data_IF_518305024623
#
_entry.id   IF_518305024623
#
_cell.length_a   1.000
_cell.length_b   1.000
_cell.length_c   1.000
_cell.angle_alpha   90.00
_cell.angle_beta   90.00
_cell.angle_gamma   90.00
#
_symmetry.space_group_name_H-M   'P 1'
#
loop_
_entity.id
_entity.type
_entity.pdbx_description
1 polymer ?
#
# COMPACT_ATOMS: atom_id res chain seq x y z
N UNK A 1 3.65 -39.68 -5.55
CA UNK A 1 3.43 -39.15 -4.42
C UNK A 1 4.01 -39.01 -3.07
N UNK A 2 4.11 -37.56 -2.92
CA UNK A 2 5.17 -37.12 -1.98
C UNK A 2 4.04 -35.90 -0.77
N UNK A 3 3.65 -35.76 0.39
CA UNK A 3 2.58 -35.25 0.83
C UNK A 3 3.89 -33.91 1.26
N UNK A 4 3.12 -32.51 1.12
CA UNK A 4 4.22 -31.38 1.99
C UNK A 4 3.32 -30.80 2.49
N UNK A 5 3.96 -29.60 3.12
CA UNK A 5 3.64 -29.16 4.50
C UNK A 5 4.16 -27.37 4.61
N UNK A 6 3.11 -26.78 5.22
CA UNK A 6 4.00 -25.46 5.13
C UNK A 6 4.56 -25.25 6.96
N UNK A 7 5.40 -24.61 6.85
CA UNK A 7 6.22 -24.25 8.44
C UNK A 7 5.03 -23.15 9.34
N UNK A 8 4.56 -24.38 9.86
CA UNK A 8 3.83 -23.17 11.56
C UNK A 8 4.21 -23.56 12.79
N UNK A 9 4.65 -22.62 13.77
CA UNK A 9 4.77 -22.81 15.05
C UNK A 9 3.55 -22.87 15.70
N UNK A 10 3.64 -23.44 16.80
CA UNK A 10 4.28 -24.82 17.45
C UNK A 10 3.72 -26.14 16.41
N UNK A 11 3.56 -26.00 15.75
CA UNK A 11 3.78 -27.71 15.16
C UNK A 11 5.10 -28.35 14.96
N UNK A 12 4.93 -29.11 15.78
CA UNK A 12 6.91 -29.87 15.47
C UNK A 12 6.85 -30.12 14.00
N UNK A 13 8.19 -29.65 13.28
CA UNK A 13 8.72 -30.14 11.71
C UNK A 13 10.15 -30.64 12.28
N UNK A 14 9.65 -31.93 12.31
CA UNK A 14 11.12 -32.70 12.19
C UNK A 14 12.16 -32.58 11.42
N UNK A 15 13.36 -32.79 11.24
CA UNK A 15 14.46 -32.37 10.12
C UNK A 15 14.28 -33.29 8.98
N UNK A 16 13.45 -33.93 8.65
CA UNK A 16 13.29 -34.11 7.23
C UNK A 16 11.93 -33.84 6.55
N UNK A 17 10.48 -32.98 7.10
CA UNK A 17 9.42 -32.80 6.22
C UNK A 17 9.74 -31.92 5.03
N UNK A 18 9.48 -32.41 4.15
CA UNK A 18 9.28 -31.66 2.90
C UNK A 18 8.49 -30.27 2.73
N UNK A 19 8.64 -29.30 2.66
CA UNK A 19 8.26 -28.10 2.86
C UNK A 19 7.41 -27.91 1.18
N UNK A 20 6.01 -26.91 0.90
CA UNK A 20 5.44 -26.77 -0.19
C UNK A 20 5.87 -25.92 -0.51
N UNK A 21 6.96 -24.75 0.01
CA UNK A 21 7.90 -23.68 -0.57
C UNK A 21 8.78 -23.89 -1.01
N UNK A 22 9.21 -24.98 -0.75
CA UNK A 22 11.07 -25.57 -1.13
C UNK A 22 10.54 -26.13 -2.55
N UNK A 23 9.57 -27.20 -2.66
CA UNK A 23 9.26 -28.11 -3.20
C UNK A 23 8.71 -27.03 -4.66
N UNK A 24 7.77 -26.50 -4.55
CA UNK A 24 7.65 -25.32 -5.53
C UNK A 24 8.70 -24.32 -6.31
N UNK A 25 9.84 -24.12 -5.12
CA UNK A 25 10.99 -23.07 -6.10
C UNK A 25 11.92 -24.20 -6.89
N UNK A 26 11.61 -25.67 -5.69
CA UNK A 26 12.71 -26.83 -6.35
C UNK A 26 12.16 -27.05 -8.03
N UNK A 27 10.88 -26.92 -7.97
CA UNK A 27 10.33 -27.35 -9.65
C UNK A 27 10.04 -26.38 -10.24
N UNK A 28 9.76 -25.25 -10.12
CA UNK A 28 10.26 -24.04 -10.90
C UNK A 28 11.63 -23.91 -11.43
N UNK A 29 12.60 -23.71 -10.69
CA UNK A 29 14.25 -23.99 -10.77
C UNK A 29 14.37 -25.04 -12.22
N UNK A 30 13.44 -25.96 -12.33
CA UNK A 30 13.93 -26.97 -13.61
C UNK A 30 13.19 -26.97 -14.66
N UNK A 31 11.67 -25.98 -14.19
CA UNK A 31 10.82 -25.68 -15.34
C UNK A 31 11.16 -24.79 -16.81
N UNK A 32 10.75 -24.99 -17.87
CA UNK A 32 10.77 -24.52 -18.91
C UNK A 32 9.10 -23.93 -18.80
N UNK A 33 8.08 -24.18 -18.60
CA UNK A 33 6.61 -23.38 -17.98
C UNK A 33 6.21 -23.79 -16.89
N UNK A 34 5.23 -22.54 -16.79
CA UNK A 34 4.68 -22.81 -15.41
C UNK A 34 3.05 -22.78 -15.47
N UNK A 35 2.07 -23.38 -15.30
CA UNK A 35 0.65 -22.82 -15.04
C UNK A 35 0.45 -23.56 -13.64
N UNK A 36 -0.23 -21.84 -12.92
CA UNK A 36 -0.95 -22.01 -11.54
C UNK A 36 -2.10 -21.39 -12.06
N UNK A 37 -3.12 -22.14 -10.98
CA UNK A 37 -4.68 -21.44 -10.80
C UNK A 37 -4.86 -21.81 -9.33
N UNK A 38 -4.87 -20.72 -8.55
CA UNK A 38 -4.85 -20.40 -7.33
C UNK A 38 -6.17 -19.74 -6.82
N UNK A 39 -6.72 -19.85 -5.63
CA UNK A 39 -8.24 -18.55 -4.99
C UNK A 39 -7.61 -17.58 -5.37
N UNK A 40 -6.78 -17.08 -4.44
CA UNK A 40 -5.97 -16.47 -3.90
C UNK A 40 -4.46 -16.11 -3.73
N UNK A 41 -4.10 -14.59 -3.85
CA UNK A 41 -2.47 -14.43 -4.22
C UNK A 41 -2.01 -13.08 -3.04
N UNK A 42 -0.73 -13.00 -2.65
CA UNK A 42 -0.44 -11.55 -1.92
C UNK A 42 0.34 -11.22 -2.76
N UNK A 43 0.97 -10.00 -2.52
CA UNK A 43 2.21 -9.05 -2.60
C UNK A 43 3.60 -9.70 -2.92
N UNK A 44 3.62 -10.10 -1.67
CA UNK A 44 4.96 -10.73 -1.69
C UNK A 44 4.78 -12.39 -2.06
N UNK A 45 4.29 -13.15 -2.73
CA UNK A 45 3.73 -14.18 -3.03
C UNK A 45 4.21 -13.94 -4.69
N UNK A 46 3.40 -12.82 -5.37
CA UNK A 46 3.36 -12.40 -7.05
C UNK A 46 5.13 -11.51 -6.82
N UNK A 47 5.75 -11.10 -6.04
CA UNK A 47 7.07 -10.85 -6.69
C UNK A 47 8.17 -11.97 -6.15
N UNK A 48 7.89 -12.88 -5.42
CA UNK A 48 8.82 -14.24 -4.77
C UNK A 48 8.21 -14.97 -6.32
N UNK A 49 7.09 -14.71 -7.44
CA UNK A 49 7.03 -15.92 -8.45
C UNK A 49 7.61 -14.85 -9.36
N UNK A 50 7.46 -13.87 -9.48
CA UNK A 50 8.74 -13.48 -11.00
C UNK A 50 9.89 -13.20 -10.56
N UNK A 51 10.26 -13.13 -9.21
CA UNK A 51 11.85 -13.61 -9.15
C UNK A 51 12.41 -14.71 -9.72
N UNK A 52 11.51 -15.73 -9.27
CA UNK A 52 11.50 -17.56 -9.83
C UNK A 52 11.53 -17.41 -11.53
N UNK A 53 10.60 -16.65 -12.09
CA UNK A 53 10.17 -16.32 -13.72
C UNK A 53 11.61 -15.93 -14.34
N UNK A 54 12.26 -14.79 -13.70
CA UNK A 54 13.36 -13.55 -14.13
C UNK A 54 14.43 -14.55 -13.83
N UNK A 55 15.19 -15.34 -12.85
CA UNK A 55 15.99 -16.19 -12.71
C UNK A 55 16.05 -17.38 -12.73
N UNK A 56 14.69 -18.25 -13.58
CA UNK A 56 15.00 -19.27 -13.98
C UNK A 56 14.91 -19.65 -15.51
N UNK A 57 14.82 -20.63 -15.65
CA UNK A 57 14.85 -21.00 -17.47
C UNK A 57 13.08 -21.18 -17.95
N UNK A 58 12.36 -20.38 -17.08
CA UNK A 58 11.31 -20.49 -17.28
C UNK A 58 10.74 -19.15 -18.78
N UNK A 59 10.29 -19.87 -19.58
CA UNK A 59 10.01 -19.40 -21.22
C UNK A 59 8.91 -19.10 -20.68
N UNK A 60 7.55 -19.80 -20.75
CA UNK A 60 6.20 -19.68 -20.44
C UNK A 60 5.40 -19.46 -18.87
N UNK A 61 4.69 -18.25 -18.61
CA UNK A 61 3.98 -18.37 -17.41
C UNK A 61 2.42 -18.20 -17.40
N UNK A 62 1.43 -18.87 -16.53
CA UNK A 62 0.15 -18.11 -16.73
C UNK A 62 -0.17 -18.36 -15.65
N UNK A 63 -0.74 -17.35 -14.85
CA UNK A 63 -1.54 -17.38 -13.34
C UNK A 63 -2.60 -16.80 -13.50
N UNK A 64 -3.67 -17.89 -12.68
CA UNK A 64 -5.38 -18.04 -12.62
C UNK A 64 -5.48 -17.44 -11.33
N UNK A 65 -5.80 -16.28 -11.05
CA UNK A 65 -6.64 -15.91 -9.99
C UNK A 65 -8.02 -15.83 -9.76
N UNK A 66 -8.59 -16.75 -8.68
CA UNK A 66 -9.51 -17.27 -8.51
C UNK A 66 -10.92 -16.74 -7.63
N UNK A 67 -10.89 -15.97 -6.96
CA UNK A 67 -11.59 -15.52 -5.57
C UNK A 67 -12.11 -14.34 -5.49
N UNK A 68 -11.53 -13.06 -6.55
CA UNK A 68 -11.73 -11.84 -6.09
C UNK A 68 -12.86 -11.31 -7.08
N UNK A 69 -13.65 -12.13 -7.90
CA UNK A 69 -15.08 -10.94 -8.56
C UNK A 69 -15.71 -10.35 -7.56
N UNK A 70 -15.98 -11.55 -6.33
CA UNK A 70 -16.97 -11.07 -5.04
C UNK A 70 -16.37 -10.48 -3.99
N UNK A 71 -15.50 -10.87 -3.94
CA UNK A 71 -14.26 -10.14 -2.60
C UNK A 71 -13.79 -8.77 -2.90
N UNK A 72 -14.30 -8.42 -4.90
CA UNK A 72 -12.87 -7.22 -5.20
C UNK A 72 -11.70 -7.44 -4.69
N UNK A 73 -10.98 -6.64 -5.87
CA UNK A 73 -9.18 -6.97 -5.70
C UNK A 73 -8.87 -6.08 -4.54
N UNK A 74 -8.24 -6.16 -3.72
CA UNK A 74 -6.96 -5.18 -2.98
C UNK A 74 -6.16 -4.58 -3.71
N UNK A 75 -6.47 -3.25 -3.34
CA UNK A 75 -5.61 -2.34 -4.29
C UNK A 75 -4.18 -2.53 -4.56
N UNK A 76 -3.39 -2.64 -3.59
CA UNK A 76 -2.18 -3.89 -3.64
C UNK A 76 -1.51 -4.71 -4.62
N UNK A 77 -2.81 -5.07 -4.24
CA UNK A 77 -2.49 -6.45 -5.58
C UNK A 77 -2.85 -6.24 -6.87
N UNK A 78 -4.11 -5.39 -7.38
CA UNK A 78 -4.58 -4.84 -8.43
C UNK A 78 -3.16 -4.38 -9.02
N UNK A 79 -2.49 -3.27 -8.44
CA UNK A 79 -1.68 -2.37 -8.83
C UNK A 79 -0.32 -3.54 -9.59
N UNK A 80 0.21 -4.53 -8.31
CA UNK A 80 1.29 -5.31 -8.55
C UNK A 80 0.74 -6.08 -9.47
N UNK A 81 -0.45 -7.02 -9.66
CA UNK A 81 -0.89 -7.64 -10.67
C UNK A 81 -0.57 -6.74 -12.16
N UNK A 82 -1.07 -6.04 -12.30
CA UNK A 82 -1.04 -5.27 -13.37
C UNK A 82 0.37 -4.92 -14.12
N UNK A 83 1.41 -4.56 -12.83
CA UNK A 83 2.97 -4.22 -13.06
C UNK A 83 3.16 -5.53 -13.52
N UNK A 84 2.95 -6.40 -13.02
CA UNK A 84 3.76 -8.12 -13.69
C UNK A 84 2.97 -8.60 -15.00
N UNK A 85 2.14 -8.27 -15.34
CA UNK A 85 0.95 -8.85 -16.43
C UNK A 85 2.10 -8.23 -17.31
N UNK A 86 1.73 -6.87 -17.41
CA UNK A 86 2.64 -5.67 -18.31
C UNK A 86 4.21 -6.33 -18.80
N UNK A 87 4.98 -6.40 -17.65
CA UNK A 87 6.20 -6.91 -17.78
C UNK A 87 6.36 -8.00 -17.96
N UNK A 88 5.66 -9.43 -18.08
CA UNK A 88 4.95 -10.28 -18.82
C UNK A 88 5.12 -10.59 -19.97
N UNK A 89 4.00 -9.75 -20.60
CA UNK A 89 3.64 -9.75 -21.62
C UNK A 89 4.88 -8.91 -22.42
N UNK A 90 5.36 -7.99 -21.91
CA UNK A 90 6.33 -7.12 -22.66
C UNK A 90 7.27 -7.99 -22.98
N UNK A 91 7.87 -9.03 -22.35
CA UNK A 91 9.26 -10.02 -22.33
C UNK A 91 8.36 -11.17 -23.14
N UNK A 92 7.25 -11.38 -23.28
CA UNK A 92 6.88 -12.43 -24.41
C UNK A 92 6.30 -13.70 -23.27
N UNK A 93 6.96 -14.10 -21.90
CA UNK A 93 6.75 -14.53 -21.15
C UNK A 93 5.74 -14.83 -20.55
N UNK A 94 4.10 -14.22 -20.63
CA UNK A 94 3.25 -14.67 -20.56
C UNK A 94 2.37 -13.46 -19.87
N UNK A 95 1.02 -14.70 -18.94
CA UNK A 95 0.35 -13.61 -18.65
C UNK A 95 -0.24 -13.96 -17.31
N UNK A 96 -1.19 -12.95 -16.47
CA UNK A 96 -1.92 -12.98 -15.28
C UNK A 96 -3.50 -12.77 -15.96
N UNK A 97 -4.64 -14.12 -15.02
CA UNK A 97 -5.71 -14.16 -15.70
C UNK A 97 -6.59 -14.33 -14.54
N UNK A 98 -7.65 -13.34 -14.69
CA UNK A 98 -8.88 -13.65 -12.99
C UNK A 98 -9.77 -14.22 -13.62
N UNK A 99 -10.61 -15.15 -12.99
CA UNK A 99 -12.05 -15.96 -12.69
C UNK A 99 -12.95 -14.89 -12.92
N UNK A 100 -13.89 -14.67 -13.71
CA UNK A 100 -15.06 -13.63 -13.94
C UNK A 100 -16.59 -14.21 -13.96
N UNK A 101 -17.10 -15.16 -13.90
CA UNK A 101 -17.88 -15.33 -13.65
C UNK A 101 -18.54 -17.08 -12.79
N UNK A 102 -17.55 -17.11 -11.69
CA UNK A 102 -17.27 -18.06 -10.72
C UNK A 102 -16.53 -17.79 -9.18
N UNK A 103 -17.00 -18.33 -8.51
CA UNK A 103 -15.60 -18.09 -7.19
C UNK A 103 -14.98 -19.23 -7.31
N UNK A 104 -13.43 -19.24 -8.10
CA UNK A 104 -12.17 -20.46 -8.22
C UNK A 104 -11.30 -20.60 -6.89
N UNK A 105 -11.92 -21.61 -6.24
CA UNK A 105 -10.92 -21.71 -5.10
C UNK A 105 -10.19 -23.14 -4.81
N UNK A 106 -9.47 -23.54 -6.13
CA UNK A 106 -8.59 -24.35 -6.20
C UNK A 106 -7.41 -24.17 -6.04
N UNK A 107 -6.37 -24.85 -5.91
CA UNK A 107 -4.78 -24.46 -5.80
C UNK A 107 -3.77 -25.57 -6.12
N UNK A 108 -3.67 -25.20 -7.63
CA UNK A 108 -2.39 -26.15 -8.25
C UNK A 108 -1.87 -25.58 -9.36
N UNK A 109 -0.49 -26.27 -9.25
CA UNK A 109 0.78 -25.34 -9.63
C UNK A 109 1.15 -27.00 -10.54
N UNK A 110 1.45 -26.51 -11.95
CA UNK A 110 1.65 -27.24 -12.64
C UNK A 110 3.46 -26.96 -13.62
N UNK A 111 4.29 -27.62 -13.61
CA UNK A 111 5.43 -27.58 -14.03
C UNK A 111 5.71 -28.58 -15.36
N UNK A 112 6.09 -27.68 -16.30
CA UNK A 112 6.84 -28.82 -17.61
C UNK A 112 8.11 -28.26 -17.56
N UNK A 113 8.86 -29.27 -18.40
CA UNK A 113 10.12 -29.22 -18.72
C UNK A 113 10.25 -29.69 -20.18
N UNK A 114 11.91 -29.15 -20.79
CA UNK A 114 11.86 -29.58 -22.10
C UNK A 114 12.41 -31.16 -22.14
N UNK A 115 11.76 -31.49 -23.11
CA UNK A 115 12.05 -33.19 -23.64
C UNK A 115 13.59 -33.36 -24.92
N UNK A 116 13.72 -34.25 -24.79
CA UNK A 116 15.06 -34.32 -25.75
C UNK A 116 14.65 -33.35 -27.02
N UNK A 117 13.53 -33.55 -27.38
CA UNK A 117 13.14 -32.94 -28.94
C UNK A 117 12.91 -31.21 -28.57
N UNK A 118 13.32 -31.09 -27.85
CA UNK A 118 12.97 -29.62 -27.22
C UNK A 118 11.39 -28.90 -27.00
N UNK A 119 10.47 -30.09 -26.83
CA UNK A 119 9.12 -29.24 -26.55
C UNK A 119 8.96 -29.61 -25.19
N UNK A 120 8.22 -29.10 -24.48
CA UNK A 120 7.37 -29.23 -23.17
C UNK A 120 6.85 -30.11 -23.20
N UNK A 121 7.69 -30.64 -22.38
CA UNK A 121 6.20 -31.89 -21.77
C UNK A 121 6.23 -32.13 -20.03
N UNK A 122 5.20 -32.32 -19.98
CA UNK A 122 4.29 -32.30 -18.15
C UNK A 122 5.84 -33.06 -17.59
N UNK A 123 5.90 -32.06 -16.45
CA UNK A 123 6.87 -32.81 -15.60
C UNK A 123 6.03 -33.59 -14.08
N UNK A 124 5.36 -32.59 -13.63
CA UNK A 124 4.91 -32.22 -12.12
C UNK A 124 3.55 -31.91 -11.36
N UNK A 125 3.12 -31.69 -10.91
CA UNK A 125 2.20 -30.06 -10.01
C UNK A 125 2.47 -30.59 -8.79
N UNK A 126 1.72 -29.75 -7.93
CA UNK A 126 1.91 -29.71 -6.91
C UNK A 126 -0.30 -29.43 -6.45
N UNK A 127 -0.70 -30.23 -6.03
CA UNK A 127 -2.12 -30.01 -5.44
C UNK A 127 -2.43 -29.69 -4.10
N UNK A 128 -3.52 -28.99 -3.47
CA UNK A 128 -3.62 -28.98 -1.97
C UNK A 128 -4.24 -27.44 -1.81
N UNK A 129 -4.00 -27.48 -0.51
CA UNK A 129 -5.03 -25.84 0.07
C UNK A 129 -4.01 -24.67 0.07
N UNK A 130 -2.87 -25.00 -0.32
CA UNK A 130 -2.01 -23.41 -0.57
C UNK A 130 -1.78 -22.45 -1.53
N UNK A 131 -2.70 -21.17 -1.22
CA UNK A 131 -2.41 -19.99 -2.60
C UNK A 131 -1.29 -19.96 -2.24
N UNK A 132 -1.08 -18.88 -3.65
CA UNK A 132 0.29 -18.38 -4.25
C UNK A 132 1.34 -17.73 -2.79
N UNK A 133 0.57 -16.88 -1.91
CA UNK A 133 1.07 -16.78 -0.44
C UNK A 133 2.39 -17.25 0.21
N UNK A 134 2.01 -18.54 0.13
CA UNK A 134 3.32 -19.84 0.43
C UNK A 134 4.33 -19.37 -0.24
N UNK A 135 4.89 -19.00 -1.13
CA UNK A 135 6.01 -18.70 -1.62
C UNK A 135 6.64 -17.72 -0.65
N UNK A 136 5.99 -16.94 -0.24
CA UNK A 136 6.29 -15.65 0.72
C UNK A 136 5.48 -15.62 1.83
N UNK A 137 5.48 -16.46 3.69
CA UNK A 137 4.49 -16.65 4.24
C UNK A 137 4.90 -15.18 5.30
N UNK A 138 4.60 -14.16 5.08
CA UNK A 138 4.35 -13.12 5.47
C UNK A 138 2.88 -12.72 6.85
N UNK A 139 2.92 -12.08 8.02
CA UNK A 139 1.99 -11.82 8.45
C UNK A 139 1.09 -12.78 8.91
N UNK A 140 -0.06 -12.56 8.21
CA UNK A 140 -1.39 -14.16 8.85
C UNK A 140 -1.07 -14.94 7.89
N UNK A 141 -0.60 -15.21 6.62
CA UNK A 141 -0.50 -16.66 5.95
C UNK A 141 1.18 -17.42 7.03
N UNK A 142 2.17 -16.64 7.57
CA UNK A 142 2.68 -17.16 8.73
C UNK A 142 2.23 -18.09 9.30
N UNK A 143 1.18 -17.71 9.78
CA UNK A 143 0.20 -18.56 10.86
C UNK A 143 -0.80 -19.81 10.01
N UNK A 144 -0.72 -19.87 8.84
CA UNK A 144 -1.41 -20.99 8.06
C UNK A 144 -0.83 -22.16 7.95
N UNK A 145 -1.61 -23.04 8.33
CA UNK A 145 -0.93 -24.56 7.88
C UNK A 145 -1.71 -25.05 6.83
N UNK A 146 -1.07 -25.41 6.18
CA UNK A 146 -0.87 -26.12 4.31
C UNK A 146 -0.59 -27.19 4.91
N UNK A 147 -1.26 -27.97 3.55
CA UNK A 147 -1.30 -29.30 3.32
C UNK A 147 -1.53 -29.64 1.68
N UNK A 148 -0.53 -30.24 0.87
CA UNK A 148 -0.48 -29.94 -0.05
C UNK A 148 0.48 -31.85 -0.81
N UNK A 149 0.18 -32.10 -2.06
CA UNK A 149 0.93 -33.60 -2.47
C UNK A 149 1.30 -33.13 -3.74
N UNK A 150 2.53 -34.09 -4.20
CA UNK A 150 3.16 -33.62 -5.57
C UNK A 150 2.42 -34.67 -6.63
N UNK A 151 2.43 -34.68 -7.36
CA UNK A 151 1.67 -35.36 -8.57
C UNK A 151 2.41 -35.67 -9.80
N UNK A 152 3.12 -37.19 -10.40
CA UNK A 152 4.19 -37.50 -11.45
C UNK A 152 3.07 -38.64 -12.42
N UNK A 153 2.24 -38.38 -11.94
CA UNK A 153 1.48 -39.50 -12.95
C UNK A 153 1.23 -39.20 -13.80
N UNK A 154 1.42 -38.87 -15.29
CA UNK A 154 1.12 -38.66 -16.95
C UNK A 154 -0.52 -38.47 -16.84
N UNK A 155 -1.26 -39.37 -16.54
CA UNK A 155 -2.74 -38.92 -16.96
C UNK A 155 -3.15 -38.26 -15.83
N UNK A 156 -3.32 -38.09 -14.90
CA UNK A 156 -3.27 -36.93 -13.80
C UNK A 156 -2.55 -35.83 -14.44
N UNK A 157 -1.43 -35.28 -14.93
CA UNK A 157 -1.09 -33.97 -15.14
C UNK A 157 -1.43 -34.14 -16.31
N UNK A 158 -1.83 -34.83 -16.86
CA UNK A 158 -2.84 -34.45 -18.65
C UNK A 158 -4.63 -33.86 -18.22
N UNK A 159 -5.21 -34.30 -17.18
CA UNK A 159 -6.03 -34.00 -16.78
C UNK A 159 -5.58 -32.60 -15.81
N UNK A 160 -5.01 -32.61 -15.40
CA UNK A 160 -4.74 -30.91 -14.63
C UNK A 160 -4.69 -29.34 -15.53
N UNK A 161 -4.10 -30.06 -16.64
CA UNK A 161 -3.55 -29.67 -17.66
C UNK A 161 -4.58 -28.92 -18.61
N UNK A 162 -5.58 -30.02 -19.11
CA UNK A 162 -6.90 -29.50 -19.23
C UNK A 162 -7.40 -28.74 -18.65
N UNK A 163 -8.05 -29.28 -17.87
CA UNK A 163 -8.72 -28.31 -16.68
C UNK A 163 -8.28 -26.96 -16.66
N UNK A 164 -6.75 -26.69 -16.26
CA UNK A 164 -6.32 -25.24 -16.20
C UNK A 164 -6.50 -24.71 -17.54
N UNK A 165 -6.42 -25.23 -18.88
CA UNK A 165 -7.07 -24.98 -20.17
C UNK A 165 -8.33 -24.29 -20.38
N UNK A 166 -9.28 -25.47 -19.79
CA UNK A 166 -10.64 -25.24 -19.79
C UNK A 166 -11.25 -23.91 -18.95
N UNK A 167 -10.65 -23.60 -17.94
CA UNK A 167 -10.42 -22.45 -17.04
C UNK A 167 -10.07 -21.64 -17.82
N UNK A 168 -8.58 -20.94 -17.91
CA UNK A 168 -8.37 -20.00 -19.18
C UNK A 168 -9.09 -19.83 -20.21
N UNK A 169 -9.90 -20.72 -20.80
CA UNK A 169 -10.67 -19.83 -21.77
C UNK A 169 -12.15 -20.09 -21.94
N UNK A 170 -12.35 -20.38 -20.97
CA UNK A 170 -14.08 -20.45 -20.35
C UNK A 170 -14.31 -19.42 -19.30
N UNK A 171 -13.43 -19.14 -18.59
CA UNK A 171 -13.81 -18.33 -16.97
C UNK A 171 -13.17 -17.78 -16.57
N UNK A 172 -12.21 -17.18 -17.44
CA UNK A 172 -11.30 -15.68 -17.58
C UNK A 172 -10.93 -14.84 -18.25
N UNK A 173 -10.96 -13.53 -17.51
CA UNK A 173 -10.42 -12.23 -18.36
C UNK A 173 -8.99 -12.52 -18.18
N UNK A 174 -7.88 -11.64 -19.15
CA UNK A 174 -6.83 -11.12 -19.03
C UNK A 174 -7.13 -9.69 -17.84
N UNK A 175 -5.56 -9.65 -17.34
CA UNK A 175 -5.61 -8.94 -16.71
C UNK A 175 -5.53 -6.99 -17.13
N UNK A 176 -5.17 -7.53 -18.39
CA UNK A 176 -4.92 -5.88 -19.09
C UNK A 176 -6.46 -5.34 -19.24
N UNK A 177 -7.44 -6.19 -18.79
CA UNK A 177 -9.12 -5.37 -18.56
C UNK A 177 -9.47 -6.12 -17.22
N UNK A 178 -9.74 -5.49 -16.14
CA UNK A 178 -10.13 -5.67 -15.15
C UNK A 178 -11.64 -4.82 -14.52
N UNK A 179 -12.44 -4.59 -15.38
CA UNK A 179 -13.38 -3.05 -15.52
C UNK A 179 -14.64 -3.96 -14.64
N UNK A 180 -14.83 -5.46 -14.43
CA UNK A 180 -16.00 -6.13 -14.05
C UNK A 180 -15.16 -6.66 -12.41
N UNK A 181 -14.17 -6.14 -11.94
CA UNK A 181 -13.49 -6.37 -10.50
C UNK A 181 -13.45 -4.89 -9.63
N UNK A 182 -14.41 -5.07 -8.88
CA UNK A 182 -14.14 -3.85 -7.99
C UNK A 182 -12.65 -3.88 -7.03
N UNK A 183 -12.28 -2.43 -7.34
CA UNK A 183 -11.27 -2.60 -6.11
C UNK A 183 -11.35 -1.83 -5.22
N UNK A 184 -10.82 -3.05 -3.85
CA UNK A 184 -10.78 -2.39 -2.49
C UNK A 184 -9.98 -1.58 -1.96
N UNK A 185 -10.07 -0.30 -1.59
CA UNK A 185 -8.85 0.53 -0.48
C UNK A 185 -8.50 -0.58 0.64
N UNK A 186 -7.41 -0.57 1.12
CA UNK A 186 -7.08 -1.66 2.36
C UNK A 186 -6.94 -0.21 3.21
N UNK A 187 -7.40 -0.76 4.59
CA UNK A 187 -7.07 0.45 5.50
C UNK A 187 -5.65 -0.02 6.28
N UNK A 188 -5.18 1.58 6.26
CA UNK A 188 -4.05 2.08 6.81
C UNK A 188 -3.53 1.63 8.53
N UNK A 189 -2.77 0.70 8.52
CA UNK A 189 -2.88 -0.10 10.25
C UNK A 189 -1.94 0.76 10.62
N UNK A 190 -0.58 1.69 10.19
CA UNK A 190 0.13 2.31 10.49
C UNK A 190 -0.53 3.59 11.19
N UNK A 191 -1.75 4.39 11.31
CA UNK A 191 -2.34 4.87 12.15
C UNK A 191 -2.90 4.44 13.54
N UNK A 192 -3.30 3.21 13.25
CA UNK A 192 -3.63 2.39 14.43
C UNK A 192 -2.82 2.48 15.81
N UNK A 193 -3.05 2.44 16.85
CA UNK A 193 -2.63 2.39 18.13
C UNK A 193 -2.19 4.03 19.09
N UNK A 194 -2.27 5.02 17.38
CA UNK A 194 -1.48 6.33 18.03
C UNK A 194 -2.40 7.13 19.22
N UNK A 195 -2.10 7.46 20.44
CA UNK A 195 -3.24 7.64 21.12
C UNK A 195 -3.66 9.23 20.63
N UNK A 196 -4.69 9.81 20.70
CA UNK A 196 -5.88 10.93 20.04
C UNK A 196 -6.22 10.83 18.54
N UNK A 197 -6.09 9.59 18.01
CA UNK A 197 -6.21 8.77 16.51
C UNK A 197 -7.13 8.40 17.32
N UNK A 198 -8.51 8.30 16.73
CA UNK A 198 -9.65 8.00 16.81
C UNK A 198 -10.30 7.45 15.28
N UNK A 199 -10.66 5.90 15.36
CA UNK A 199 -11.42 5.31 15.03
C UNK A 199 -13.04 5.92 14.41
N UNK A 200 -12.87 5.79 13.15
CA UNK A 200 -14.89 5.83 13.00
C UNK A 200 -15.34 5.17 12.25
N UNK A 201 -16.51 4.37 12.41
CA UNK A 201 -17.67 3.68 11.97
C UNK A 201 -18.00 4.26 10.46
N UNK A 202 -18.64 3.53 9.57
CA UNK A 202 -19.12 3.76 8.12
C UNK A 202 -20.47 4.86 8.19
N UNK A 203 -21.32 4.60 9.52
CA UNK A 203 -22.25 5.22 9.97
C UNK A 203 -21.48 6.69 10.36
N UNK A 204 -20.94 6.80 11.04
CA UNK A 204 -19.78 8.12 11.33
C UNK A 204 -19.66 8.96 10.29
N UNK A 205 -18.79 7.84 9.67
CA UNK A 205 -18.37 8.70 7.78
C UNK A 205 -19.99 9.22 6.92
N UNK A 206 -20.36 8.38 7.17
CA UNK A 206 -22.19 8.72 6.59
C UNK A 206 -22.57 10.26 6.73
N UNK A 207 -22.54 10.67 8.27
CA UNK A 207 -23.44 11.46 9.18
C UNK A 207 -22.37 12.39 9.07
N UNK A 208 -20.98 12.63 8.92
CA UNK A 208 -20.30 13.62 8.45
C UNK A 208 -20.43 13.97 7.34
N UNK A 209 -20.46 13.16 6.08
CA UNK A 209 -20.87 13.46 4.90
C UNK A 209 -21.87 13.78 4.49
N UNK A 210 -23.14 13.70 5.15
CA UNK A 210 -24.16 14.41 5.16
C UNK A 210 -24.19 16.04 5.41
N UNK A 211 -23.46 16.15 6.27
CA UNK A 211 -23.41 17.55 7.06
C UNK A 211 -22.15 18.36 6.40
N UNK A 212 -21.92 18.06 5.07
CA UNK A 212 -20.99 18.67 4.64
C UNK A 212 -21.82 20.38 4.19
N UNK A 213 -20.78 20.83 4.07
CA UNK A 213 -21.29 22.33 3.47
C UNK A 213 -19.96 22.88 2.62
N UNK A 214 -20.87 24.14 1.34
CA UNK A 214 -20.18 24.56 0.15
C UNK A 214 -18.63 25.13 0.19
N UNK A 215 -18.12 24.84 1.56
CA UNK A 215 -16.84 25.12 1.86
C UNK A 215 -15.98 24.35 1.63
N UNK A 216 -15.37 24.40 0.78
CA UNK A 216 -14.18 23.62 0.25
C UNK A 216 -12.48 24.33 0.28
N UNK A 217 -11.27 23.88 0.83
CA UNK A 217 -10.10 24.25 1.21
C UNK A 217 -9.44 23.03 0.24
N UNK A 218 -9.16 23.20 -0.87
CA UNK A 218 -8.36 22.49 -1.58
C UNK A 218 -6.43 22.81 -1.81
N UNK A 219 -5.84 21.57 -1.28
CA UNK A 219 -4.54 21.67 -0.99
C UNK A 219 -3.46 20.75 -1.77
N UNK A 220 -3.13 21.06 -2.83
CA UNK A 220 -2.08 20.35 -3.59
C UNK A 220 -0.88 19.85 -3.01
N UNK A 221 -0.94 18.22 -3.04
CA UNK A 221 0.45 17.61 -2.88
C UNK A 221 1.60 17.70 -3.32
N UNK A 222 2.13 18.29 -2.97
CA UNK A 222 3.80 18.82 -4.07
C UNK A 222 5.01 17.42 -3.63
N UNK A 223 5.24 17.09 -4.96
CA UNK A 223 6.16 15.99 -5.30
C UNK A 223 7.13 16.68 -6.81
N UNK A 224 8.17 15.88 -6.53
CA UNK A 224 8.84 16.04 -7.99
C UNK A 224 7.87 14.90 -8.91
N UNK A 225 8.34 15.44 -10.51
CA UNK A 225 8.19 13.88 -11.04
C UNK A 225 9.37 13.26 -11.12
N UNK A 226 8.86 12.11 -11.75
CA UNK A 226 9.77 10.55 -11.70
C UNK A 226 11.49 10.89 -11.51
N UNK A 227 11.77 11.16 -12.88
CA UNK A 227 12.29 11.93 -13.40
C UNK A 227 13.35 12.96 -12.09
N UNK A 228 12.68 13.47 -11.44
CA UNK A 228 13.93 14.76 -10.98
C UNK A 228 13.69 13.89 -9.13
N UNK A 229 13.36 12.20 -9.24
CA UNK A 229 13.44 12.20 -7.61
C UNK A 229 15.09 12.04 -7.12
N UNK A 230 15.75 12.62 -7.33
CA UNK A 230 17.31 13.01 -7.16
C UNK A 230 17.29 14.29 -7.17
N UNK A 231 16.53 15.15 -7.74
CA UNK A 231 17.09 16.46 -7.37
C UNK A 231 17.54 17.56 -6.48
N UNK A 232 18.39 18.10 -6.01
CA UNK A 232 18.34 19.03 -5.03
C UNK A 232 17.75 19.89 -5.25
N UNK A 233 17.43 20.76 -6.21
CA UNK A 233 16.91 21.69 -6.25
C UNK A 233 15.33 22.16 -5.50
N UNK A 234 15.09 22.88 -4.73
CA UNK A 234 13.29 23.24 -3.90
C UNK A 234 12.54 22.87 -4.40
N UNK A 235 12.32 23.90 -5.32
CA UNK A 235 10.97 24.12 -6.58
C UNK A 235 11.11 22.31 -6.80
N UNK A 236 11.89 21.24 -6.96
CA UNK A 236 10.89 19.77 -7.13
C UNK A 236 10.80 19.17 -6.12
N UNK A 237 10.84 19.56 -5.08
CA UNK A 237 10.20 18.99 -3.70
C UNK A 237 10.52 17.73 -3.58
N UNK A 238 11.65 16.80 -3.94
CA UNK A 238 12.31 16.09 -3.91
C UNK A 238 12.73 15.73 -2.47
N UNK A 239 13.19 16.65 -1.63
CA UNK A 239 13.82 17.07 -0.60
C UNK A 239 12.97 17.37 0.53
N UNK A 240 11.89 17.66 0.19
CA UNK A 240 10.96 19.12 1.13
C UNK A 240 9.31 18.18 0.47
N UNK A 241 8.37 19.42 1.39
CA UNK A 241 7.55 18.86 1.37
C UNK A 241 6.53 17.54 2.31
N UNK A 242 6.36 16.70 1.12
CA UNK A 242 6.07 15.65 1.16
C UNK A 242 7.25 14.37 1.33
N UNK A 243 8.05 14.87 0.66
CA UNK A 243 9.48 14.13 1.32
C UNK A 243 10.35 14.55 1.82
N UNK A 244 10.28 15.77 2.80
CA UNK A 244 11.21 16.23 3.61
C UNK A 244 11.80 15.10 4.20
N UNK A 245 11.95 14.31 4.19
CA UNK A 245 12.44 13.06 5.14
C UNK A 245 13.48 12.80 4.28
N UNK A 246 14.05 12.91 2.88
CA UNK A 246 15.22 13.02 1.98
C UNK A 246 15.96 14.66 2.30
N UNK A 247 15.75 15.71 3.33
CA UNK A 247 16.14 16.78 3.37
C UNK A 247 17.04 16.43 4.26
N UNK A 248 17.73 17.87 4.92
CA UNK A 248 19.04 17.66 6.20
C UNK A 248 18.36 17.40 7.37
N UNK A 249 18.88 16.42 7.69
CA UNK A 249 18.17 15.43 9.04
C UNK A 249 18.60 17.04 10.15
N UNK A 250 18.12 15.76 11.48
CA UNK A 250 18.48 16.96 12.67
C UNK A 250 19.75 16.78 13.37
N UNK A 251 20.62 17.90 13.76
CA UNK A 251 21.76 18.14 14.76
C UNK A 251 21.10 17.38 16.17
N UNK A 252 21.90 16.45 16.69
CA UNK A 252 21.87 16.06 17.79
C UNK A 252 22.65 16.38 19.21
N UNK A 253 21.97 17.23 20.07
CA UNK A 253 23.57 17.94 21.02
C UNK A 253 24.22 16.42 21.50
N UNK A 254 23.07 15.32 21.79
CA UNK A 254 23.72 14.42 22.59
C UNK A 254 24.64 13.58 22.17
N UNK A 255 24.14 12.83 21.03
CA UNK A 255 24.89 11.80 20.31
C UNK A 255 26.25 12.64 19.23
N UNK A 256 26.00 13.72 19.24
CA UNK A 256 27.27 14.91 18.20
C UNK A 256 26.65 14.35 16.85
N UNK A 257 25.99 13.97 16.84
CA UNK A 257 25.52 13.09 15.19
C UNK A 257 24.58 14.42 14.32
N UNK A 258 24.18 14.25 13.29
CA UNK A 258 22.93 14.42 12.76
C UNK A 258 21.81 13.18 12.56
N UNK A 259 20.91 13.07 13.60
CA UNK A 259 19.45 12.16 13.13
C UNK A 259 18.78 12.10 11.62
N UNK A 260 19.01 11.20 11.08
CA UNK A 260 17.82 11.10 9.87
C UNK A 260 16.67 11.34 10.26
N UNK A 261 15.73 12.04 9.38
CA UNK A 261 14.24 12.44 9.53
C UNK A 261 13.78 10.95 9.20
N UNK A 262 12.95 10.94 9.93
CA UNK A 262 11.35 9.88 9.85
C UNK A 262 10.92 9.79 8.46
N UNK A 263 10.29 8.52 7.63
CA UNK A 263 10.32 8.66 6.18
C UNK A 263 8.37 9.09 6.27
N UNK A 264 7.77 8.62 7.64
CA UNK A 264 6.71 9.53 8.12
C UNK A 264 6.47 11.01 8.00
N UNK A 265 7.41 11.07 8.02
CA UNK A 265 8.09 13.20 8.35
C UNK A 265 7.37 13.66 7.08
N UNK A 266 6.60 14.49 7.01
CA UNK A 266 5.88 15.27 6.17
C UNK A 266 5.56 16.91 6.16
N UNK A 267 5.93 17.35 5.23
CA UNK A 267 5.50 19.17 5.61
C UNK A 267 4.41 19.47 4.31
N UNK A 268 3.28 19.65 5.42
CA UNK A 268 1.98 20.08 4.04
C UNK A 268 1.85 21.69 4.36
N UNK A 269 2.57 22.43 3.48
CA UNK A 269 2.93 23.83 3.08
C UNK A 269 2.01 24.19 2.51
N UNK A 270 1.04 24.86 2.94
CA UNK A 270 -0.09 25.51 2.15
C UNK A 270 -0.11 26.68 1.44
N UNK A 271 -0.13 27.60 0.13
CA UNK A 271 0.26 28.55 -0.44
C UNK A 271 -0.32 29.43 0.20
N UNK A 272 0.24 30.50 0.01
CA UNK A 272 -0.67 31.90 0.55
C UNK A 272 -1.56 32.44 -0.19
N UNK A 273 -2.22 32.06 -1.43
CA UNK A 273 -3.76 32.04 -1.94
C UNK A 273 -3.89 31.21 -1.47
N UNK A 274 -3.98 30.09 -0.81
CA UNK A 274 -5.27 29.48 -0.06
C UNK A 274 -5.48 29.40 1.39
N UNK A 275 -3.69 29.77 1.85
CA UNK A 275 -3.95 30.20 3.05
C UNK A 275 -4.51 31.77 3.40
N UNK A 276 -4.81 32.46 2.84
CA UNK A 276 -5.55 33.81 2.96
C UNK A 276 -6.98 33.88 2.75
N UNK A 277 -7.70 32.78 1.84
CA UNK A 277 -9.06 32.68 2.11
C UNK A 277 -9.75 32.72 3.06
N UNK A 278 -10.80 32.75 3.40
CA UNK A 278 -11.94 33.77 4.34
C UNK A 278 -12.12 32.57 5.19
N UNK A 279 -12.40 31.09 4.83
CA UNK A 279 -12.94 30.26 5.46
C UNK A 279 -11.86 29.45 5.77
N UNK A 280 -10.41 29.19 5.59
CA UNK A 280 -9.56 28.68 5.93
C UNK A 280 -8.76 28.71 7.43
N UNK A 281 -9.09 27.11 7.96
CA UNK A 281 -9.17 27.14 9.46
C UNK A 281 -7.66 27.87 9.55
N UNK A 282 -7.88 28.75 10.72
CA UNK A 282 -6.69 29.53 11.28
C UNK A 282 -6.93 29.23 13.08
N UNK A 283 -5.83 29.80 13.40
CA UNK A 283 -5.54 30.30 15.37
C UNK A 283 -6.41 29.43 16.12
N UNK A 284 -7.07 28.62 16.07
CA UNK A 284 -7.78 27.21 16.39
C UNK A 284 -7.31 26.20 16.09
N UNK A 285 -7.19 24.74 16.55
CA UNK A 285 -7.20 23.75 16.08
C UNK A 285 -8.85 23.32 15.74
N UNK A 286 -8.87 22.10 15.02
CA UNK A 286 -10.19 21.47 14.23
C UNK A 286 -10.04 20.23 14.05
N UNK A 287 -11.13 19.48 14.00
CA UNK A 287 -11.07 18.41 13.98
C UNK A 287 -10.91 17.76 12.55
N UNK A 288 -10.00 16.77 12.13
CA UNK A 288 -10.45 16.11 10.62
C UNK A 288 -11.05 14.97 10.59
N UNK A 289 -11.81 14.16 9.74
CA UNK A 289 -12.39 13.03 9.54
C UNK A 289 -11.99 12.73 8.29
N UNK A 290 -10.95 11.56 8.51
CA UNK A 290 -10.60 10.89 6.85
C UNK A 290 -11.62 10.07 5.88
N UNK A 291 -11.94 9.91 5.11
CA UNK A 291 -12.44 9.63 4.03
C UNK A 291 -12.36 7.73 4.46
N UNK A 292 -11.10 7.28 4.95
CA UNK A 292 -11.30 5.96 4.93
C UNK A 292 -10.98 5.38 6.60
N UNK A 293 -11.89 6.54 7.53
CA UNK A 293 -12.58 6.16 8.95
C UNK A 293 -11.33 6.49 9.95
N UNK A 294 -10.73 7.53 10.09
CA UNK A 294 -10.13 7.97 10.62
C UNK A 294 -10.27 9.91 11.37
N UNK A 295 -10.43 9.77 12.90
CA UNK A 295 -10.63 11.39 13.25
C UNK A 295 -9.27 11.65 14.09
N UNK A 296 -8.85 13.02 14.05
CA UNK A 296 -7.85 13.47 14.75
C UNK A 296 -8.21 15.14 14.24
N UNK A 297 -7.16 15.42 15.92
CA UNK A 297 -6.96 17.05 15.53
C UNK A 297 -6.10 17.54 14.03
N UNK A 298 -6.33 18.48 14.04
CA UNK A 298 -5.35 19.24 12.98
C UNK A 298 -4.92 20.23 13.14
N UNK A 299 -4.08 21.28 13.41
CA UNK A 299 -3.78 22.70 13.21
C UNK A 299 -2.59 22.83 12.07
N UNK A 300 -3.18 24.63 11.67
CA UNK A 300 -2.34 25.32 11.15
C UNK A 300 -1.66 26.14 11.81
N UNK A 301 -0.43 26.16 11.41
CA UNK A 301 1.05 26.77 12.42
C UNK A 301 1.98 27.24 11.28
N UNK A 302 3.53 27.95 11.60
CA UNK A 302 4.43 28.92 11.36
C UNK A 302 3.39 29.90 10.37
N UNK A 303 4.23 30.98 9.97
CA UNK A 303 3.89 31.77 9.57
C UNK A 303 2.92 32.17 8.44
N UNK A 304 1.84 33.41 8.30
CA UNK A 304 0.51 32.89 7.41
C UNK A 304 -0.22 31.69 7.47
N UNK A 305 -0.45 30.82 8.47
CA UNK A 305 -0.27 29.72 9.22
C UNK A 305 -0.38 29.02 7.36
N UNK A 306 0.98 28.74 7.08
CA UNK A 306 1.28 28.31 5.62
C UNK A 306 1.65 26.11 6.03
N UNK A 307 1.54 25.72 7.14
CA UNK A 307 1.93 24.61 7.66
C UNK A 307 0.90 24.19 8.29
N UNK A 308 0.38 23.30 7.31
CA UNK A 308 -1.00 22.32 7.74
C UNK A 308 -0.24 20.71 8.77
N UNK A 309 -0.77 20.55 9.77
CA UNK A 309 0.02 20.05 10.88
C UNK A 309 -0.97 19.01 11.82
N UNK A 310 -0.90 17.85 12.00
CA UNK A 310 -1.64 16.56 13.13
C UNK A 310 -0.76 15.96 13.90
N UNK A 311 -0.71 16.50 15.21
CA UNK A 311 0.43 16.16 16.57
C UNK A 311 -0.87 14.86 17.19
N UNK A 312 -0.07 13.86 17.56
CA UNK A 312 -1.27 13.16 18.58
C UNK A 312 -0.64 13.59 19.82
N UNK A 313 -0.47 12.95 20.60
CA UNK A 313 0.11 13.64 22.19
C UNK A 313 1.49 13.89 22.29
N UNK A 314 2.61 13.07 21.63
CA UNK A 314 3.55 13.15 22.05
C UNK A 314 4.31 14.57 20.96
N UNK A 315 3.43 14.93 20.19
CA UNK A 315 4.37 15.77 18.98
C UNK A 315 5.08 15.07 18.17
N UNK A 316 4.97 13.78 17.94
CA UNK A 316 6.00 13.44 16.81
C UNK A 316 5.28 12.20 16.02
N UNK A 317 3.91 11.92 16.23
CA UNK A 317 3.06 10.90 15.81
C UNK A 317 2.93 10.68 14.27
N UNK A 318 3.19 12.01 13.57
CA UNK A 318 3.47 12.35 12.37
C UNK A 318 1.80 11.92 11.39
N UNK A 319 0.94 11.99 11.93
CA UNK A 319 -0.41 11.61 11.62
C UNK A 319 -0.57 11.83 9.98
N UNK A 320 -0.38 13.10 9.60
CA UNK A 320 -0.49 13.26 7.96
C UNK A 320 0.29 12.18 7.39
N UNK A 321 1.73 12.35 7.33
CA UNK A 321 2.38 11.53 6.80
C UNK A 321 2.25 10.04 6.54
N UNK A 322 1.64 9.66 8.13
CA UNK A 322 1.35 8.09 8.37
C UNK A 322 -0.05 8.02 7.47
N UNK A 323 -0.90 8.85 7.15
CA UNK A 323 -1.95 8.94 6.47
C UNK A 323 -1.97 8.58 5.25
N UNK A 324 -1.08 9.54 4.89
CA UNK A 324 -0.64 9.81 2.67
C UNK A 324 0.31 9.10 2.37
N UNK A 325 1.53 8.86 3.39
CA UNK A 325 2.44 7.80 2.89
C UNK A 325 1.76 6.46 3.22
N UNK A 326 0.88 6.30 4.14
CA UNK A 326 0.47 4.97 4.82
C UNK A 326 -0.13 4.32 3.18
N UNK A 327 -1.43 5.47 2.85
CA UNK A 327 -2.34 4.81 1.98
C UNK A 327 -1.21 4.26 0.53
N UNK A 328 -0.13 5.38 -0.05
CA UNK A 328 0.27 4.79 -0.87
C UNK A 328 1.53 3.79 -0.59
N UNK A 329 1.55 3.20 0.26
CA UNK A 329 2.52 2.20 0.48
C UNK A 329 2.07 1.17 0.59
N UNK A 330 0.62 1.48 1.38
CA UNK A 330 -0.30 0.17 1.48
C UNK A 330 -0.70 -0.25 0.26
N UNK A 331 -1.47 0.51 -0.68
CA UNK A 331 -1.81 0.25 -2.15
C UNK A 331 -0.31 0.11 -3.15
N UNK A 332 0.87 0.00 -2.62
CA UNK A 332 1.91 -0.42 -3.25
C UNK A 332 2.34 0.32 -4.32
N UNK A 333 2.14 1.95 -4.31
CA UNK A 333 2.30 2.62 -5.19
C UNK A 333 4.02 3.54 -4.87
N UNK A 334 4.46 3.05 -3.56
CA UNK A 334 5.90 3.50 -3.11
C UNK A 334 5.93 2.70 -1.80
N UNK A 335 7.42 2.67 -2.29
CA UNK A 335 8.20 1.85 -1.47
C UNK A 335 8.81 2.45 0.16
N UNK A 336 7.80 1.90 1.33
CA UNK A 336 8.42 2.42 2.42
C UNK A 336 9.38 2.47 2.94
N UNK A 337 10.51 3.11 3.62
CA UNK A 337 11.94 3.16 4.05
C UNK A 337 12.45 3.42 4.85
N UNK A 338 13.05 2.71 5.75
CA UNK A 338 13.04 2.74 7.36
C UNK A 338 14.44 3.65 7.35
N UNK A 339 15.34 3.99 6.57
CA UNK A 339 16.65 4.81 6.52
C UNK A 339 16.42 4.98 5.38
N UNK A 340 16.36 6.37 5.09
CA UNK A 340 16.01 7.21 3.79
C UNK A 340 17.63 7.72 3.19
N UNK A 341 19.10 7.27 3.99
CA UNK A 341 20.15 7.56 3.64
C UNK A 341 19.96 6.16 2.96
N UNK A 342 19.95 4.95 3.28
CA UNK A 342 20.34 4.28 2.69
C UNK A 342 19.63 3.80 1.65
N UNK A 343 18.41 4.60 1.05
CA UNK A 343 17.58 4.29 -0.33
C UNK A 343 18.54 5.05 -1.45
N UNK A 344 20.07 4.40 -1.96
CA UNK A 344 20.58 4.99 -2.84
C UNK A 344 19.69 5.48 -4.32
N UNK A 345 18.43 4.45 -4.69
CA UNK A 345 17.49 4.61 -5.50
C UNK A 345 16.57 5.33 -5.42
N UNK A 346 15.97 5.75 -4.20
CA UNK A 346 15.73 6.48 -4.16
C UNK A 346 14.19 6.21 -4.12
N UNK A 347 13.80 5.15 -4.13
CA UNK A 347 12.34 4.55 -4.36
C UNK A 347 11.47 4.93 -3.59
N UNK A 348 12.22 5.80 -2.01
CA UNK A 348 10.61 5.85 -0.99
C UNK A 348 10.50 7.29 -1.26
N UNK A 349 11.14 7.68 -2.47
CA UNK A 349 10.33 9.44 -2.84
C UNK A 349 9.20 9.47 -3.37
N UNK A 350 8.06 9.65 -2.71
CA UNK A 350 6.61 10.08 -3.62
C UNK A 350 6.98 10.84 -4.63
N UNK A 351 6.36 10.59 -5.90
CA UNK A 351 6.28 11.49 -7.09
C UNK A 351 5.02 11.69 -7.40
N UNK A 352 4.73 12.35 -8.47
CA UNK A 352 3.11 13.07 -9.45
C UNK A 352 3.08 12.27 -10.24
N UNK A 353 3.46 11.07 -10.26
CA UNK A 353 3.54 10.07 -11.08
C UNK A 353 2.44 9.05 -10.42
N UNK A 354 2.97 8.54 -8.74
CA UNK A 354 2.55 7.96 -7.74
C UNK A 354 1.22 8.67 -7.39
N UNK A 355 0.88 9.73 -7.04
CA UNK A 355 0.13 10.75 -6.86
C UNK A 355 -1.25 10.13 -7.87
N UNK A 356 -0.95 10.73 -8.87
CA UNK A 356 -1.68 10.32 -9.96
C UNK A 356 -2.19 9.03 -10.59
N UNK A 357 -1.33 8.00 -10.20
CA UNK A 357 -2.36 6.70 -10.15
C UNK A 357 -2.69 6.55 -9.15
N UNK A 358 -2.66 6.99 -7.47
CA UNK A 358 -3.39 7.30 -6.41
C UNK A 358 -4.33 7.57 -6.70
N UNK A 359 -4.92 8.72 -7.70
CA UNK A 359 -5.76 9.46 -7.32
C UNK A 359 -5.69 10.74 -5.85
N UNK A 360 -4.33 10.92 -5.65
CA UNK A 360 -3.69 11.40 -4.76
C UNK A 360 -3.26 13.12 -4.94
N UNK A 361 -3.57 13.90 -5.79
CA UNK A 361 -2.65 14.83 -6.29
C UNK A 361 -3.29 15.97 -5.54
N UNK A 362 -4.67 16.11 -4.62
CA UNK A 362 -5.39 17.00 -3.94
C UNK A 362 -6.22 16.74 -3.13
N UNK A 363 -5.73 17.22 -1.72
CA UNK A 363 -6.00 16.63 -0.56
C UNK A 363 -7.12 17.61 -0.50
N UNK A 364 -8.75 17.36 0.13
CA UNK A 364 -9.92 18.22 -0.46
C UNK A 364 -10.47 18.22 0.82
N UNK A 365 -10.67 19.58 1.84
CA UNK A 365 -10.94 19.79 2.83
C UNK A 365 -12.34 20.24 3.02
N UNK A 366 -13.64 19.84 3.25
CA UNK A 366 -14.83 20.32 3.41
C UNK A 366 -15.41 20.40 4.75
N UNK A 367 -15.70 21.54 5.16
CA UNK A 367 -16.26 22.05 6.24
C UNK A 367 -17.72 21.71 6.49
N UNK A 368 -17.73 21.22 7.93
CA UNK A 368 -19.41 20.50 8.20
C UNK A 368 -19.94 21.72 8.81
N UNK A 369 -21.40 21.37 8.78
CA UNK A 369 -21.89 22.18 9.72
C UNK A 369 -22.19 22.06 11.38
N UNK A 370 -21.07 21.01 11.43
CA UNK A 370 -21.16 20.61 13.01
C UNK A 370 -19.91 20.96 13.29
N UNK A 371 -19.78 20.64 14.75
CA UNK A 371 -18.49 21.68 15.89
C UNK A 371 -18.83 20.21 16.59
N UNK A 372 -17.23 19.90 17.25
CA UNK A 372 -17.21 18.91 18.24
C UNK A 372 -15.86 19.12 19.80
N UNK A 373 -16.31 19.36 20.37
CA UNK A 373 -15.22 19.73 21.82
C UNK A 373 -13.78 19.26 21.09
N UNK A 374 -13.04 20.14 21.53
CA UNK A 374 -11.17 19.63 21.59
C UNK A 374 -10.87 20.77 22.45
N UNK A 375 -9.34 20.90 22.43
CA UNK A 375 -8.59 21.22 23.10
C UNK A 375 -7.59 22.31 23.03
N UNK A 376 -7.81 23.47 23.32
CA UNK A 376 -7.06 24.63 22.73
C UNK A 376 -6.15 25.19 23.73
N UNK A 377 -4.80 25.20 23.27
CA UNK A 377 -4.08 25.42 24.59
C UNK A 377 -3.86 27.21 24.44
N UNK A 378 -3.41 27.31 25.33
CA UNK A 378 -3.16 28.67 26.01
C UNK A 378 -2.08 29.01 25.09
N UNK A 379 -1.89 30.86 24.95
CA UNK A 379 -0.16 30.95 24.35
C UNK A 379 0.21 32.11 25.01
N UNK A 380 1.52 31.38 25.38
CA UNK A 380 2.97 32.49 26.67
C UNK A 380 2.63 33.83 25.68
N UNK A 381 3.20 35.04 26.50
CA UNK A 381 3.57 36.00 25.88
C UNK A 381 4.32 35.88 24.58
N UNK A 382 4.23 36.74 23.89
CA UNK A 382 4.51 36.93 22.45
C UNK A 382 5.96 37.53 22.61
N UNK A 383 7.14 36.75 21.40
CA UNK A 383 8.48 37.03 21.62
C UNK A 383 8.74 37.53 19.95
N UNK A 384 10.25 38.28 20.25
CA UNK A 384 10.45 39.11 18.77
C UNK A 384 10.72 37.71 17.94
N UNK A 385 11.24 36.41 18.22
CA UNK A 385 11.54 35.22 17.55
C UNK A 385 9.89 34.69 17.78
N UNK A 386 9.14 34.40 17.71
CA UNK A 386 7.40 34.26 18.09
C UNK A 386 6.37 35.43 18.49
N UNK A 387 6.08 35.98 17.52
CA UNK A 387 5.00 37.14 17.64
C UNK A 387 3.62 36.70 17.64
N UNK A 388 2.89 35.34 17.85
CA UNK A 388 2.16 34.29 18.09
C UNK A 388 2.43 34.04 19.43
N UNK A 389 3.30 33.68 20.29
CA UNK A 389 3.92 33.30 21.49
C UNK A 389 3.73 31.94 21.24
N UNK A 390 4.41 30.76 22.12
CA UNK A 390 4.63 29.50 22.19
C UNK A 390 3.19 28.99 22.80
N UNK A 391 2.65 27.63 22.37
CA UNK A 391 1.67 26.86 22.76
C UNK A 391 1.94 27.09 24.33
N UNK A 392 1.45 26.89 25.26
CA UNK A 392 1.52 26.77 26.94
C UNK A 392 0.75 25.49 26.97
N UNK A 393 1.75 24.29 27.07
CA UNK A 393 1.04 22.73 26.79
C UNK A 393 0.40 22.26 28.17
N UNK A 394 0.78 23.27 29.75
CA UNK A 394 0.15 22.75 30.63
C UNK A 394 -1.68 23.71 31.13
N UNK A 395 -1.57 24.55 30.35
CA UNK A 395 -3.01 25.59 30.63
C UNK A 395 -3.97 25.07 28.98
N UNK A 396 -5.00 24.89 29.09
CA UNK A 396 -5.87 24.78 28.13
C UNK A 396 -7.15 24.69 28.28
N UNK A 397 -8.04 25.15 27.77
CA UNK A 397 -9.49 24.73 27.54
C UNK A 397 -10.23 24.19 26.80
N UNK A 398 -11.18 23.83 26.91
CA UNK A 398 -12.40 22.69 26.05
C UNK A 398 -13.59 24.04 25.25
N UNK A 399 -13.44 23.70 24.22
CA UNK A 399 -13.86 24.36 23.47
C UNK A 399 -14.73 23.79 22.19
N UNK A 400 -15.81 24.26 21.21
CA UNK A 400 -16.17 24.19 20.29
C UNK A 400 -15.61 24.19 18.96
N UNK A 401 -15.18 23.32 18.46
CA UNK A 401 -14.18 23.27 17.24
C UNK A 401 -14.77 22.54 15.79
N UNK A 402 -14.70 23.30 15.01
CA UNK A 402 -14.96 23.48 13.59
C UNK A 402 -14.51 21.47 13.25
N UNK A 403 -15.50 21.02 12.91
CA UNK A 403 -14.99 19.92 11.96
C UNK A 403 -14.95 19.88 10.57
N UNK A 404 -13.82 19.32 9.67
CA UNK A 404 -13.86 19.21 8.52
C UNK A 404 -14.00 17.80 8.41
N UNK A 405 -14.29 17.28 6.83
CA UNK A 405 -13.92 16.10 6.06
C UNK A 405 -12.77 16.43 5.67
N UNK A 406 -12.40 15.47 5.32
CA UNK A 406 -10.81 15.32 4.27
C UNK A 406 -11.08 13.97 3.32
N UNK A 407 -10.45 14.14 2.40
CA UNK A 407 -10.88 12.93 1.18
C UNK A 407 -9.39 13.48 0.13
N UNK A 408 -9.06 12.52 -0.57
CA UNK A 408 -8.36 13.16 -2.33
C UNK A 408 -9.37 13.07 -3.22
N UNK A 409 -8.49 14.01 -4.28
CA UNK A 409 -8.82 13.92 -5.52
C UNK A 409 -7.43 13.67 -6.38
N UNK A 410 -7.73 13.55 -8.08
CA UNK A 410 -6.79 13.17 -9.07
C UNK A 410 -6.62 14.75 -9.38
N UNK A 411 -5.56 15.62 -10.39
CA UNK A 411 -5.77 16.54 -11.06
C UNK A 411 -7.05 16.59 -11.87
N UNK A 412 -7.88 17.61 -11.31
CA UNK A 412 -8.82 17.54 -12.61
C UNK A 412 -8.14 18.23 -13.64
N UNK A 413 -8.31 17.35 -14.52
CA UNK A 413 -7.86 17.60 -16.53
C UNK A 413 -8.31 19.15 -16.75
#
# INVERSE_FOLDING_TARGET
MTILYSKVPPMPFGESLPLISDQLVKEASSASRIDIAVGYVSVDGLDKLDSLVSKGNIKQICLVVGMYLESGIPESIYNRVRLLHNKWQATGKGEIRFVNNMSYHGKVYLFWQPNQQGNDDLKSAVLGSANLSVLAPLGSVARQYELATTITNSDQLHELATHIEKLKTSCTVSATNLNDFKVIHERIEVLGGIEEVLETTESEQDMYRSLQTDIEIRIPIKAPLATNRFSTARHDYARSNINVAYGGGRYNKLSGGVDPRNWYEVQITVNKTISTQPNYPKNKPFWIVTDDGYKFEAHTTADNNKQLTAYGKTGNDRVFGRWIKGRLATAGYVKPVDNTAADTERLGVVTQEMLNAAQMRVMVLTKTSTQEYGVVFNRLAPTPRNKKGALDKKHWTRELLDVWTVHFEGEKS
#
